data_IF_954439209316
#
_entry.id   IF_954439209316
#
_cell.length_a   1.000
_cell.length_b   1.000
_cell.length_c   1.000
_cell.angle_alpha   90.00
_cell.angle_beta   90.00
_cell.angle_gamma   90.00
#
_symmetry.space_group_name_H-M   'P 1'
#
loop_
_entity.id
_entity.type
_entity.pdbx_description
1 polymer ?
#
# COMPACT_ATOMS: atom_id res chain seq x y z
N UNK A 1 -28.13 4.50 -1.17
CA UNK A 1 -28.07 4.39 0.08
C UNK A 1 -26.90 3.65 1.09
N UNK A 2 -26.40 4.03 2.29
CA UNK A 2 -25.72 3.40 3.08
C UNK A 2 -25.54 1.85 3.03
N UNK A 3 -27.21 1.19 2.93
CA UNK A 3 -26.54 -0.07 3.36
C UNK A 3 -26.17 -0.96 2.03
N UNK A 4 -26.54 0.31 0.68
CA UNK A 4 -25.37 -0.65 -0.43
C UNK A 4 -23.69 -0.15 -0.67
N UNK A 5 -23.40 0.66 0.21
CA UNK A 5 -22.05 0.95 0.37
C UNK A 5 -21.66 -0.01 1.57
N UNK A 6 -22.04 -0.26 2.71
CA UNK A 6 -22.15 -1.22 3.22
C UNK A 6 -21.65 -3.06 3.03
N UNK A 7 -22.42 -3.19 2.20
CA UNK A 7 -22.72 -4.38 1.53
C UNK A 7 -21.74 -4.13 0.04
N UNK A 8 -21.19 -2.85 -0.66
CA UNK A 8 -19.99 -3.44 -1.35
C UNK A 8 -18.50 -3.44 -0.32
N UNK A 9 -18.76 -2.90 0.79
CA UNK A 9 -17.28 -2.67 1.50
C UNK A 9 -17.26 -4.00 1.97
N UNK A 10 -18.08 -4.46 2.58
CA UNK A 10 -17.70 -6.18 3.01
C UNK A 10 -17.74 -7.05 2.19
N UNK A 11 -18.06 -6.95 0.75
CA UNK A 11 -17.86 -7.57 -0.75
C UNK A 11 -16.51 -7.44 -0.95
N UNK A 12 -15.94 -6.21 -1.13
CA UNK A 12 -14.79 -5.81 -1.33
C UNK A 12 -13.76 -6.66 -0.55
N UNK A 13 -13.98 -6.35 1.03
CA UNK A 13 -12.94 -7.07 1.73
C UNK A 13 -12.59 -8.62 2.24
N UNK A 14 -14.18 -8.85 1.83
CA UNK A 14 -14.03 -10.25 1.43
C UNK A 14 -13.35 -11.05 0.31
N UNK A 15 -13.19 -10.29 -0.77
CA UNK A 15 -12.53 -10.42 -2.23
C UNK A 15 -11.21 -10.32 -2.03
N UNK A 16 -10.95 -9.42 -1.39
CA UNK A 16 -9.40 -8.94 -0.87
C UNK A 16 -8.12 -10.20 -0.30
N UNK A 17 -9.06 -10.48 0.52
CA UNK A 17 -9.12 -11.72 1.86
C UNK A 17 -8.55 -12.94 0.65
N UNK A 18 -9.36 -12.97 -0.03
CA UNK A 18 -9.55 -14.16 -1.00
C UNK A 18 -8.46 -14.40 -2.05
N UNK A 19 -8.06 -13.01 -2.72
CA UNK A 19 -7.23 -13.10 -3.47
C UNK A 19 -5.30 -13.06 -2.60
N UNK A 20 -5.81 -12.26 -0.94
CA UNK A 20 -4.17 -12.74 -0.55
C UNK A 20 -4.28 -14.03 -0.62
N UNK A 21 -5.42 -14.85 -0.02
CA UNK A 21 -5.16 -16.26 0.05
C UNK A 21 -5.13 -17.21 -1.03
N UNK A 22 -5.20 -16.66 -2.46
CA UNK A 22 -4.38 -16.79 -3.18
C UNK A 22 -3.81 -16.85 -3.73
N UNK A 23 -2.69 -15.70 -3.81
CA UNK A 23 -1.20 -15.26 -3.61
C UNK A 23 -0.26 -16.07 -2.54
N UNK A 24 -0.87 -16.10 -1.17
CA UNK A 24 0.00 -17.10 -0.04
C UNK A 24 0.17 -18.32 -0.47
N UNK A 25 -1.23 -19.33 -1.03
CA UNK A 25 -1.59 -20.76 -1.53
C UNK A 25 -0.66 -21.11 -2.81
N UNK A 26 -0.96 -19.85 -3.90
CA UNK A 26 -0.64 -20.69 -5.55
C UNK A 26 0.97 -20.04 -5.34
N UNK A 27 2.15 -19.53 -4.61
CA UNK A 27 3.33 -19.07 -4.86
C UNK A 27 4.36 -19.57 -3.72
N UNK A 28 4.99 -19.89 -3.72
CA UNK A 28 6.44 -20.31 -3.41
C UNK A 28 7.03 -19.09 -2.75
N UNK A 29 7.96 -18.55 -1.67
CA UNK A 29 8.60 -17.68 -1.22
C UNK A 29 9.14 -16.93 -2.33
N UNK A 30 9.94 -17.63 -2.85
CA UNK A 30 10.61 -16.88 -4.57
C UNK A 30 9.99 -16.17 -5.20
N UNK A 31 8.58 -17.01 -5.71
CA UNK A 31 7.73 -16.57 -6.45
C UNK A 31 7.27 -14.98 -5.56
N UNK A 32 6.75 -15.10 -4.54
CA UNK A 32 6.36 -14.14 -3.83
C UNK A 32 6.57 -13.14 -3.96
N UNK A 33 8.31 -13.13 -3.44
CA UNK A 33 9.11 -12.16 -4.15
C UNK A 33 9.19 -11.55 -5.19
N UNK A 34 9.31 -12.03 -6.47
CA UNK A 34 9.57 -11.57 -7.37
C UNK A 34 7.99 -10.99 -7.72
N UNK A 35 6.44 -11.50 -7.51
CA UNK A 35 5.53 -10.74 -7.80
C UNK A 35 5.02 -9.98 -7.16
N UNK A 36 5.57 -9.44 -6.13
CA UNK A 36 5.21 -8.40 -5.11
C UNK A 36 5.44 -7.19 -5.77
N UNK A 37 6.29 -6.90 -6.82
CA UNK A 37 6.12 -5.65 -7.38
C UNK A 37 5.29 -5.30 -8.19
N UNK A 38 4.82 -7.26 -9.02
CA UNK A 38 3.64 -6.90 -10.09
C UNK A 38 2.69 -6.52 -9.60
N UNK A 39 2.11 -7.25 -8.11
CA UNK A 39 0.87 -7.08 -7.95
C UNK A 39 0.46 -5.39 -6.85
N UNK A 40 1.60 -5.47 -6.54
CA UNK A 40 1.43 -3.89 -6.41
C UNK A 40 1.45 -2.49 -7.33
N UNK A 41 1.77 -3.02 -8.63
CA UNK A 41 1.27 -1.61 -9.94
C UNK A 41 0.17 -2.44 -9.78
N UNK A 42 -0.42 -3.28 -10.17
CA UNK A 42 -1.74 -3.72 -10.33
C UNK A 42 -3.00 -3.37 -9.71
N UNK A 43 -2.51 -3.14 -8.45
CA UNK A 43 -2.98 -2.57 -7.14
C UNK A 43 -3.43 -0.51 -8.16
N UNK A 44 -2.05 -0.35 -8.19
CA UNK A 44 -1.91 1.44 -8.56
C UNK A 44 -2.57 1.47 -9.55
N UNK A 45 -2.65 0.46 -10.73
CA UNK A 45 -3.71 0.42 -11.73
C UNK A 45 -4.98 0.48 -11.52
N UNK A 46 -5.78 0.22 -10.75
CA UNK A 46 -6.49 -0.35 -10.48
C UNK A 46 -7.36 0.94 -9.29
N UNK A 47 -6.58 1.27 -8.57
CA UNK A 47 -6.42 2.58 -8.18
C UNK A 47 -6.61 3.83 -8.78
N UNK A 48 -5.97 3.99 -9.69
CA UNK A 48 -5.82 5.06 -10.76
C UNK A 48 -7.26 4.78 -11.80
N UNK A 49 -7.28 3.85 -12.23
CA UNK A 49 -8.61 3.61 -13.17
C UNK A 49 -9.69 3.59 -12.06
N UNK A 50 -10.17 3.26 -10.68
CA UNK A 50 -11.44 3.59 -10.06
C UNK A 50 -11.39 5.32 -9.57
N UNK A 51 -10.59 5.86 -9.40
CA UNK A 51 -10.74 7.12 -8.51
C UNK A 51 -10.39 8.37 -9.35
N UNK A 52 -9.56 8.17 -11.25
CA UNK A 52 -9.71 8.99 -12.07
C UNK A 52 -10.51 8.84 -12.80
N UNK A 53 -10.33 7.32 -13.58
CA UNK A 53 -11.06 7.55 -15.44
C UNK A 53 -12.36 7.63 -15.09
N UNK A 54 -12.69 6.60 -13.87
CA UNK A 54 -14.71 6.65 -13.81
C UNK A 54 -14.95 8.09 -13.27
N UNK A 55 -14.09 8.64 -12.74
CA UNK A 55 -14.96 10.09 -12.29
C UNK A 55 -15.01 10.78 -13.63
N UNK A 56 -13.93 10.70 -14.63
CA UNK A 56 -14.10 11.24 -15.74
C UNK A 56 -14.76 10.83 -16.80
N UNK A 57 -15.49 9.65 -16.75
CA UNK A 57 -15.92 9.24 -17.33
C UNK A 57 -17.79 9.79 -16.81
N UNK A 58 -17.91 9.33 -15.73
CA UNK A 58 -18.81 10.07 -15.10
C UNK A 58 -19.09 11.67 -15.58
N UNK A 59 -18.31 12.28 -15.12
CA UNK A 59 -18.52 14.11 -14.96
C UNK A 59 -18.15 14.32 -16.98
N UNK A 60 -17.46 13.61 -17.78
CA UNK A 60 -18.03 13.35 -19.40
C UNK A 60 -19.22 12.81 -19.72
N UNK A 61 -20.30 12.38 -19.03
CA UNK A 61 -21.75 11.71 -19.22
C UNK A 61 -22.77 12.92 -18.56
N UNK A 62 -22.13 13.95 -17.41
CA UNK A 62 -22.96 14.37 -16.94
C UNK A 62 -22.87 15.60 -17.96
N UNK A 63 -21.34 16.15 -18.56
CA UNK A 63 -21.71 17.23 -19.76
C UNK A 63 -22.48 17.32 -20.73
N UNK A 64 -22.81 15.68 -21.37
CA UNK A 64 -23.33 15.56 -22.75
C UNK A 64 -25.02 15.17 -22.38
N UNK A 65 -25.42 14.80 -21.19
CA UNK A 65 -27.01 14.44 -20.68
C UNK A 65 -27.42 15.65 -19.75
N UNK A 66 -26.59 16.40 -19.25
CA UNK A 66 -27.20 17.25 -18.07
C UNK A 66 -27.76 16.89 -17.36
N UNK A 67 -27.37 15.49 -16.81
CA UNK A 67 -28.72 14.73 -15.98
C UNK A 67 -27.35 14.16 -14.89
N UNK A 68 -26.92 14.67 -13.72
CA UNK A 68 -25.82 14.04 -12.75
C UNK A 68 -26.33 12.56 -12.28
N UNK A 69 -27.43 12.34 -11.89
CA UNK A 69 -27.82 10.95 -11.76
C UNK A 69 -27.77 9.75 -12.66
N UNK A 70 -28.39 10.62 -13.86
CA UNK A 70 -28.12 9.09 -14.50
C UNK A 70 -26.52 8.80 -15.14
N UNK A 71 -25.72 9.98 -15.27
CA UNK A 71 -24.05 9.93 -15.34
C UNK A 71 -23.68 8.89 -14.73
N UNK A 72 -23.51 9.34 -13.34
CA UNK A 72 -23.45 8.29 -12.12
C UNK A 72 -24.20 6.91 -12.37
N UNK A 73 -25.13 6.58 -12.64
CA UNK A 73 -25.77 5.42 -12.84
C UNK A 73 -25.35 4.48 -13.94
N UNK A 74 -24.92 4.92 -14.88
CA UNK A 74 -23.98 4.75 -16.49
C UNK A 74 -22.50 4.40 -15.72
N UNK A 75 -21.76 5.11 -15.18
CA UNK A 75 -20.27 4.96 -14.76
C UNK A 75 -20.84 3.50 -13.97
N UNK A 76 -21.60 3.63 -12.74
CA UNK A 76 -21.41 2.77 -12.18
C UNK A 76 -22.14 1.20 -13.05
N UNK A 77 -22.97 1.00 -14.02
CA UNK A 77 -23.21 -0.54 -14.58
C UNK A 77 -22.12 -0.42 -15.15
N UNK A 78 -21.35 0.63 -15.97
CA UNK A 78 -19.42 -0.01 -16.65
C UNK A 78 -18.77 -0.83 -15.71
N UNK A 79 -18.84 0.24 -14.24
CA UNK A 79 -17.61 -0.64 -13.50
C UNK A 79 -18.20 -2.10 -12.98
N UNK A 80 -19.98 -2.22 -13.28
CA UNK A 80 -20.37 -3.62 -12.38
C UNK A 80 -20.09 -4.56 -13.67
N UNK A 81 -20.21 -4.22 -15.15
CA UNK A 81 -19.37 -4.99 -16.39
C UNK A 81 -18.56 -5.36 -16.45
N UNK A 82 -17.26 -4.62 -15.64
CA UNK A 82 -16.05 -5.17 -15.95
C UNK A 82 -15.57 -5.87 -14.58
N UNK A 83 -16.40 -5.63 -13.36
CA UNK A 83 -16.76 -6.42 -12.33
C UNK A 83 -17.26 -8.16 -12.81
N UNK A 84 -17.69 -8.40 -13.46
CA UNK A 84 -18.63 -9.37 -13.96
C UNK A 84 -17.70 -10.22 -15.00
N UNK A 85 -17.21 -9.55 -16.02
CA UNK A 85 -16.15 -9.98 -17.22
C UNK A 85 -14.92 -10.64 -16.19
N UNK A 86 -14.43 -9.98 -15.61
CA UNK A 86 -13.30 -9.99 -14.05
C UNK A 86 -13.31 -11.35 -13.95
N UNK A 87 -14.64 -11.64 -13.08
CA UNK A 87 -15.33 -12.52 -12.29
C UNK A 87 -15.43 -13.93 -13.12
N UNK A 88 -16.01 -13.73 -14.62
CA UNK A 88 -16.28 -14.49 -16.20
C UNK A 88 -14.60 -15.31 -15.80
N UNK A 89 -13.57 -14.51 -16.13
CA UNK A 89 -12.26 -14.84 -16.46
C UNK A 89 -11.35 -15.30 -15.35
N UNK A 90 -11.69 -14.80 -14.13
CA UNK A 90 -10.91 -14.96 -13.08
C UNK A 90 -11.53 -16.97 -13.21
N UNK A 91 -12.83 -17.29 -13.08
CA UNK A 91 -13.40 -18.38 -12.76
C UNK A 91 -13.04 -19.56 -13.60
N UNK A 92 -12.34 -19.14 -15.03
CA UNK A 92 -11.58 -20.00 -16.36
C UNK A 92 -10.30 -20.23 -16.32
N UNK A 93 -9.68 -19.04 -15.66
CA UNK A 93 -7.86 -18.82 -15.95
C UNK A 93 -7.31 -19.60 -14.36
N UNK A 94 -7.75 -19.08 -13.09
CA UNK A 94 -7.47 -19.55 -11.85
C UNK A 94 -7.20 -20.69 -11.51
N UNK A 95 -5.77 -21.02 -11.76
CA UNK A 95 -5.45 -22.30 -10.66
C UNK A 95 -6.18 -22.59 -9.34
N UNK A 96 -6.73 -24.15 -9.24
CA UNK A 96 -6.93 -23.82 -7.84
C UNK A 96 -5.72 -25.25 -7.48
N UNK A 97 -5.04 -24.28 -6.30
CA UNK A 97 -4.15 -24.48 -5.87
C UNK A 97 -4.31 -25.76 -4.21
N UNK A 98 -3.60 -26.75 -4.57
CA UNK A 98 -3.67 -27.97 -4.10
C UNK A 98 -4.06 -27.87 -2.56
N UNK A 99 -3.13 -26.47 -1.87
CA UNK A 99 -3.44 -26.47 -0.84
C UNK A 99 -4.51 -25.67 0.58
N UNK A 100 -5.51 -25.29 -1.13
CA UNK A 100 -6.97 -24.81 -1.10
C UNK A 100 -7.87 -25.76 -0.90
N UNK A 101 -7.90 -26.26 0.70
CA UNK A 101 -9.13 -27.64 0.54
C UNK A 101 -10.08 -26.80 1.92
N UNK A 102 -10.88 -26.80 1.65
CA UNK A 102 -12.66 -26.38 2.17
C UNK A 102 -12.37 -27.13 3.70
N UNK A 103 -12.35 -26.10 4.50
CA UNK A 103 -12.24 -26.88 6.15
C UNK A 103 -13.25 -27.81 6.77
N UNK A 104 -13.57 -28.61 6.71
CA UNK A 104 -14.44 -29.11 7.82
C UNK A 104 -15.45 -28.41 8.59
N UNK A 105 -16.07 -27.65 8.40
CA UNK A 105 -16.66 -26.72 9.29
C UNK A 105 -18.55 -26.92 9.91
N UNK A 106 -18.51 -27.83 10.29
CA UNK A 106 -19.64 -28.15 10.61
C UNK A 106 -20.68 -27.71 11.74
N UNK A 107 -19.87 -26.95 12.57
CA UNK A 107 -20.87 -25.95 13.45
C UNK A 107 -20.82 -24.45 13.30
N UNK A 108 -21.36 -23.53 13.87
CA UNK A 108 -21.36 -22.15 14.19
C UNK A 108 -20.22 -22.19 15.02
N UNK A 109 -20.40 -22.78 16.14
CA UNK A 109 -19.47 -22.55 17.80
C UNK A 109 -18.35 -23.12 16.99
N UNK A 110 -17.88 -24.36 16.07
CA UNK A 110 -16.63 -24.51 15.65
C UNK A 110 -15.98 -23.19 14.69
N UNK A 111 -17.00 -22.63 13.74
CA UNK A 111 -16.50 -21.26 13.09
C UNK A 111 -16.07 -20.81 14.09
N UNK A 112 -16.66 -20.08 15.06
CA UNK A 112 -16.15 -18.90 16.14
C UNK A 112 -15.13 -19.20 16.99
N UNK A 113 -14.97 -20.65 17.31
CA UNK A 113 -13.58 -21.26 18.01
C UNK A 113 -12.22 -21.02 16.80
N UNK A 114 -12.75 -21.47 15.50
CA UNK A 114 -11.83 -21.59 14.89
C UNK A 114 -11.09 -19.52 14.34
N UNK A 115 -11.90 -19.12 14.46
CA UNK A 115 -11.88 -17.30 14.26
C UNK A 115 -11.04 -17.13 15.47
N UNK A 116 -11.36 -17.43 16.39
CA UNK A 116 -10.57 -16.88 17.93
C UNK A 116 -9.58 -17.47 18.04
N UNK A 117 -9.30 -18.98 17.68
CA UNK A 117 -8.10 -19.79 17.65
C UNK A 117 -6.73 -19.02 16.57
N UNK A 118 -6.97 -18.37 15.39
CA UNK A 118 -6.44 -17.64 14.61
C UNK A 118 -6.01 -16.43 15.36
N UNK A 119 -6.56 -15.87 15.71
CA UNK A 119 -6.51 -14.36 16.72
C UNK A 119 -5.21 -14.88 17.74
N UNK A 120 -5.99 -16.15 18.66
CA UNK A 120 -4.78 -16.47 19.88
C UNK A 120 -3.20 -16.80 19.37
N UNK A 121 -3.38 -17.87 17.95
CA UNK A 121 -2.22 -17.94 17.12
C UNK A 121 -1.25 -16.92 16.75
N UNK A 122 -1.97 -16.01 16.12
CA UNK A 122 -1.40 -14.72 15.66
C UNK A 122 -0.44 -13.83 16.73
N UNK A 123 -1.14 -13.78 18.16
CA UNK A 123 -0.75 -13.31 19.23
C UNK A 123 0.43 -13.96 20.00
N UNK A 124 0.58 -15.36 19.79
CA UNK A 124 1.49 -16.28 20.30
C UNK A 124 2.58 -16.57 19.47
N UNK A 125 2.71 -15.82 18.40
CA UNK A 125 3.74 -15.55 17.46
C UNK A 125 5.34 -15.25 18.16
N UNK A 126 6.14 -16.24 17.76
CA UNK A 126 7.37 -15.18 18.58
C UNK A 126 7.65 -13.67 18.01
N UNK A 127 8.34 -13.17 19.21
CA UNK A 127 8.48 -11.69 19.10
C UNK A 127 7.46 -10.84 18.74
N UNK A 128 6.11 -11.17 18.67
CA UNK A 128 4.92 -10.52 18.26
C UNK A 128 5.00 -9.68 18.62
N UNK A 129 5.36 -8.56 19.76
CA UNK A 129 5.18 -7.28 20.21
C UNK A 129 6.52 -6.45 18.83
N UNK A 130 7.46 -6.94 18.92
CA UNK A 130 8.35 -6.33 17.72
C UNK A 130 8.26 -6.51 16.06
N UNK A 131 6.90 -7.47 15.89
CA UNK A 131 6.36 -7.50 14.84
C UNK A 131 5.26 -6.56 14.59
N UNK A 132 4.56 -6.42 15.83
CA UNK A 132 3.73 -5.13 15.87
C UNK A 132 4.35 -3.48 15.42
N UNK A 133 5.02 -3.64 16.43
CA UNK A 133 6.08 -2.60 16.67
C UNK A 133 6.28 -2.53 14.83
N UNK A 134 6.78 -2.97 13.91
CA UNK A 134 7.47 -3.31 12.68
C UNK A 134 5.91 -2.68 12.00
N UNK A 135 4.52 -3.36 12.00
CA UNK A 135 3.67 -3.35 11.20
C UNK A 135 3.32 -1.23 11.73
N UNK A 136 3.10 -1.22 12.70
CA UNK A 136 3.03 0.14 13.22
C UNK A 136 3.70 1.41 12.68
N UNK A 137 5.06 1.01 13.12
CA UNK A 137 6.24 2.31 12.78
C UNK A 137 6.57 2.24 11.79
N UNK A 138 7.16 0.78 10.79
CA UNK A 138 7.83 1.00 9.98
C UNK A 138 7.10 2.32 8.67
N UNK A 139 6.06 2.41 8.88
CA UNK A 139 5.49 3.84 7.76
C UNK A 139 5.38 4.79 8.41
N UNK A 140 5.22 4.76 9.83
CA UNK A 140 4.91 5.83 10.50
C UNK A 140 5.47 7.52 9.89
N UNK A 141 6.35 7.80 8.99
CA UNK A 141 6.92 9.04 8.93
C UNK A 141 6.47 9.33 7.42
N UNK A 142 5.78 7.91 6.76
CA UNK A 142 5.00 7.67 5.13
C UNK A 142 3.55 8.48 5.40
N UNK A 143 3.17 7.73 6.42
CA UNK A 143 1.64 7.84 6.96
C UNK A 143 1.16 9.49 7.17
N UNK A 144 2.53 10.46 7.58
CA UNK A 144 2.24 11.64 7.44
C UNK A 144 2.48 12.29 6.67
N UNK A 145 3.42 12.10 6.39
CA UNK A 145 3.84 12.88 4.53
C UNK A 145 2.61 12.64 3.42
N UNK A 146 2.56 11.82 3.51
CA UNK A 146 0.80 11.39 2.43
C UNK A 146 -0.31 11.95 2.99
N UNK A 147 -0.39 12.38 3.60
CA UNK A 147 -1.41 13.33 4.04
C UNK A 147 -0.88 14.85 3.87
N UNK A 148 -0.08 14.95 4.05
CA UNK A 148 0.34 16.97 4.12
C UNK A 148 1.20 17.20 2.43
N UNK A 149 1.88 16.44 1.81
CA UNK A 149 2.40 16.55 0.97
C UNK A 149 1.28 17.11 -0.82
N UNK A 150 -0.13 16.92 -0.66
CA UNK A 150 -0.57 16.96 -1.69
C UNK A 150 -1.05 18.61 -1.31
N UNK A 151 -1.85 18.88 0.17
CA UNK A 151 -1.70 20.15 0.43
C UNK A 151 -0.81 20.98 0.15
N UNK A 152 0.24 20.85 0.61
CA UNK A 152 1.83 21.34 0.05
C UNK A 152 1.65 22.32 -1.34
N UNK A 153 2.11 21.23 -2.18
CA UNK A 153 1.94 21.67 -3.47
C UNK A 153 0.63 22.29 -4.09
N UNK A 154 -0.02 22.63 -3.35
CA UNK A 154 -1.30 22.97 -4.01
C UNK A 154 -1.99 24.21 -2.91
N UNK A 155 -1.03 24.74 -1.83
CA UNK A 155 -1.71 25.72 -1.01
C UNK A 155 -0.63 26.65 -1.54
N UNK A 156 -0.99 27.98 -1.18
CA UNK A 156 -0.58 29.24 -1.51
C UNK A 156 1.24 29.77 -0.88
N UNK A 157 1.88 30.15 -1.60
CA UNK A 157 3.35 30.47 -0.91
C UNK A 157 3.43 31.74 0.03
N UNK A 158 2.19 32.11 0.36
CA UNK A 158 2.08 32.76 1.54
C UNK A 158 1.89 32.17 2.71
N UNK A 159 1.08 30.98 2.73
CA UNK A 159 0.61 30.01 3.24
C UNK A 159 2.37 28.86 3.35
N UNK A 160 3.30 28.79 3.03
CA UNK A 160 4.26 28.22 2.80
C UNK A 160 3.99 26.82 1.92
N UNK A 161 3.27 27.00 1.21
CA UNK A 161 3.09 25.75 0.09
C UNK A 161 3.61 26.23 -1.04
N UNK A 162 3.56 25.53 -2.19
CA UNK A 162 4.06 25.89 -3.71
C UNK A 162 3.57 26.71 -4.31
N UNK A 163 1.99 26.62 -4.19
CA UNK A 163 0.84 27.30 -4.96
C UNK A 163 0.61 26.99 -7.05
N UNK A 164 0.93 25.37 -6.81
CA UNK A 164 0.88 24.42 -7.96
C UNK A 164 -0.75 24.11 -8.04
N UNK A 165 -0.90 24.65 -9.60
CA UNK A 165 -1.88 23.42 -10.15
C UNK A 165 -2.77 22.65 -9.96
N UNK A 166 -4.18 22.18 -9.19
CA UNK A 166 -4.57 20.88 -9.36
C UNK A 166 -4.06 19.87 -10.69
N UNK A 167 -3.80 20.80 -11.62
CA UNK A 167 -3.34 19.78 -12.99
C UNK A 167 -1.62 19.54 -13.11
N UNK A 168 -1.28 20.19 -12.46
CA UNK A 168 0.43 20.35 -12.18
C UNK A 168 0.59 18.68 -11.06
N UNK A 169 0.02 18.86 -10.08
CA UNK A 169 -0.37 18.19 -8.78
C UNK A 169 -0.59 16.83 -9.00
N UNK A 170 -1.79 16.53 -10.49
CA UNK A 170 -2.18 15.60 -10.57
C UNK A 170 -1.36 15.07 -11.68
N UNK A 171 -0.20 15.59 -12.80
CA UNK A 171 0.76 15.00 -13.46
C UNK A 171 2.27 14.33 -12.69
N UNK A 172 2.07 15.74 -11.40
CA UNK A 172 3.44 14.77 -10.29
C UNK A 172 2.85 13.90 -9.82
N UNK A 173 2.10 13.57 -9.45
CA UNK A 173 1.26 12.43 -8.66
C UNK A 173 0.73 11.02 -9.37
N UNK A 174 0.24 11.61 -10.47
CA UNK A 174 -0.51 10.79 -11.11
C UNK A 174 0.22 9.74 -12.16
N UNK A 175 1.16 11.00 -13.23
CA UNK A 175 1.69 10.58 -13.88
C UNK A 175 3.19 10.13 -13.22
N UNK A 176 3.71 10.70 -13.02
CA UNK A 176 5.09 10.76 -12.81
C UNK A 176 5.36 9.97 -11.38
N UNK A 177 5.01 10.43 -10.29
CA UNK A 177 4.70 9.69 -9.41
C UNK A 177 4.37 8.31 -9.28
N UNK A 178 3.30 8.22 -9.90
CA UNK A 178 2.70 6.50 -10.18
C UNK A 178 4.10 5.78 -10.93
N UNK A 179 4.21 6.47 -11.84
CA UNK A 179 5.55 5.48 -12.77
C UNK A 179 7.02 5.37 -12.08
N UNK A 180 7.52 6.23 -11.17
CA UNK A 180 8.42 6.14 -10.02
C UNK A 180 8.06 4.63 -9.17
N UNK A 181 6.61 5.18 -8.50
CA UNK A 181 6.45 4.21 -7.45
C UNK A 181 6.24 3.06 -7.70
N UNK A 182 6.16 2.61 -9.45
CA UNK A 182 5.85 1.12 -10.12
C UNK A 182 6.88 0.62 -10.50
N UNK A 183 8.16 1.60 -10.76
CA UNK A 183 9.34 1.21 -10.70
C UNK A 183 10.15 0.98 -9.42
N UNK A 184 9.46 1.54 -9.26
CA UNK A 184 10.37 1.29 -7.43
C UNK A 184 10.31 -0.28 -6.83
N UNK A 185 8.34 0.27 -6.71
CA UNK A 185 8.08 -2.12 -6.94
C UNK A 185 8.49 -3.23 -7.22
N UNK A 186 8.74 -2.44 -8.58
CA UNK A 186 9.07 -3.66 -9.39
C UNK A 186 10.70 -4.25 -8.95
N UNK A 187 11.24 -2.72 -8.94
CA UNK A 187 13.15 -3.24 -8.20
C UNK A 187 12.70 -3.75 -7.03
N UNK A 188 11.80 -3.28 -5.98
CA UNK A 188 11.90 -3.89 -4.72
C UNK A 188 11.94 -5.55 -4.78
N UNK A 189 10.90 -5.61 -5.71
CA UNK A 189 10.60 -7.08 -5.63
C UNK A 189 11.58 -8.45 -6.37
N UNK A 190 12.05 -7.56 -7.25
CA UNK A 190 13.04 -8.49 -7.74
C UNK A 190 14.58 -8.49 -6.89
N UNK A 191 14.90 -7.26 -6.43
CA UNK A 191 16.23 -7.33 -5.91
C UNK A 191 15.70 -8.29 -4.40
N UNK A 192 14.88 -8.27 -3.89
CA UNK A 192 14.16 -9.25 -2.85
C UNK A 192 14.49 -10.89 -3.24
N UNK A 193 13.39 -11.19 -4.47
CA UNK A 193 13.66 -12.47 -5.29
C UNK A 193 15.14 -12.69 -5.61
N UNK A 194 16.01 -12.38 -5.59
CA UNK A 194 17.51 -12.21 -6.45
C UNK A 194 18.51 -12.84 -5.33
N UNK A 195 18.54 -11.58 -3.77
CA UNK A 195 19.45 -11.97 -2.91
C UNK A 195 18.84 -12.06 -1.70
N UNK A 196 17.10 -11.95 -1.95
CA UNK A 196 16.91 -12.35 -0.20
C UNK A 196 16.30 -11.25 0.38
N UNK A 197 15.16 -11.00 1.10
CA UNK A 197 14.61 -9.63 1.41
C UNK A 197 15.57 -9.43 2.93
N UNK A 198 16.07 -10.24 3.36
CA UNK A 198 17.56 -10.40 4.64
C UNK A 198 18.77 -8.83 4.10
N UNK A 199 19.17 -9.41 2.77
CA UNK A 199 19.94 -8.43 2.52
C UNK A 199 19.22 -7.53 1.90
N UNK A 200 18.05 -7.05 1.73
CA UNK A 200 18.05 -5.72 1.06
C UNK A 200 17.16 -4.74 1.84
N UNK A 201 16.67 -5.68 2.94
CA UNK A 201 15.52 -4.81 4.24
C UNK A 201 16.19 -3.26 4.67
N UNK A 202 17.24 -3.35 4.96
CA UNK A 202 18.09 -2.00 4.96
C UNK A 202 18.42 -0.82 4.07
N UNK A 203 18.61 -1.45 2.91
CA UNK A 203 18.30 -0.21 1.22
C UNK A 203 17.34 -0.02 1.65
N UNK A 204 16.26 -0.91 1.63
CA UNK A 204 14.24 -0.52 1.34
C UNK A 204 14.01 0.10 2.86
N UNK A 205 14.59 0.30 3.74
CA UNK A 205 14.13 1.28 4.98
C UNK A 205 14.77 2.75 4.08
N UNK A 206 16.01 2.56 4.19
CA UNK A 206 16.67 3.87 3.93
C UNK A 206 15.96 4.75 2.71
N UNK A 207 15.47 3.78 1.35
CA UNK A 207 15.08 4.00 0.50
C UNK A 207 13.60 4.75 0.58
N UNK A 208 12.31 4.10 1.59
CA UNK A 208 11.37 4.65 1.79
C UNK A 208 11.34 5.91 2.71
N UNK A 209 12.23 5.97 3.97
CA UNK A 209 12.64 7.48 4.87
C UNK A 209 12.91 8.33 4.06
N UNK A 210 14.71 7.74 3.96
CA UNK A 210 15.66 9.36 3.59
C UNK A 210 14.63 10.01 2.51
N UNK A 211 14.41 9.78 0.87
CA UNK A 211 13.73 10.46 0.06
C UNK A 211 12.39 11.37 0.94
N UNK A 212 11.84 11.37 1.77
CA UNK A 212 11.23 12.20 2.43
C UNK A 212 11.83 13.47 2.81
N UNK A 213 13.16 13.73 2.99
CA UNK A 213 14.02 15.07 2.67
C UNK A 213 13.61 15.69 1.54
N UNK A 214 13.49 15.60 0.48
CA UNK A 214 12.97 16.46 -0.78
C UNK A 214 12.21 17.42 -0.59
N UNK A 215 10.88 17.10 0.78
CA UNK A 215 10.11 18.13 0.34
C UNK A 215 10.61 19.11 1.60
N UNK A 216 11.63 18.62 2.53
CA UNK A 216 12.76 20.07 3.40
C UNK A 216 12.84 20.87 2.22
N UNK A 217 13.56 20.53 1.24
CA UNK A 217 14.06 21.17 -0.05
C UNK A 217 13.38 22.26 -0.47
N UNK A 218 11.97 21.43 -0.92
CA UNK A 218 10.86 22.07 -1.47
C UNK A 218 10.16 23.45 -0.83
N UNK A 219 10.17 23.07 0.83
CA UNK A 219 9.53 23.90 1.60
C UNK A 219 10.41 24.62 1.53
N UNK A 220 11.97 24.98 1.50
CA UNK A 220 12.84 26.29 2.10
C UNK A 220 13.17 26.23 0.34
N UNK A 221 13.31 25.73 -0.89
CA UNK A 221 13.90 26.75 -1.79
C UNK A 221 12.59 27.07 -2.95
N UNK A 222 11.36 26.81 -2.55
CA UNK A 222 9.93 27.38 -3.16
C UNK A 222 10.35 27.39 -4.73
N UNK A 223 10.81 26.79 -5.56
CA UNK A 223 11.02 26.55 -6.68
C UNK A 223 9.75 26.77 -8.05
N UNK A 224 10.08 27.85 -8.82
CA UNK A 224 9.33 28.62 -9.47
C UNK A 224 8.98 27.35 -10.72
N UNK A 225 9.74 26.37 -11.13
CA UNK A 225 9.46 25.21 -12.07
C UNK A 225 8.95 24.08 -11.67
N UNK A 226 8.24 23.16 -12.46
CA UNK A 226 7.67 22.13 -12.22
C UNK A 226 9.00 20.82 -11.88
N UNK A 227 10.11 20.97 -12.83
CA UNK A 227 10.95 20.34 -12.70
C UNK A 227 11.79 19.72 -11.84
N UNK A 228 11.81 20.48 -10.79
CA UNK A 228 12.58 19.99 -9.45
C UNK A 228 10.93 19.87 -8.83
N UNK A 229 10.49 19.48 -9.00
CA UNK A 229 9.01 18.96 -8.07
C UNK A 229 8.54 17.54 -8.60
N UNK A 230 8.77 17.51 -9.61
CA UNK A 230 8.48 16.22 -10.46
C UNK A 230 9.71 15.31 -10.27
N UNK A 231 11.02 15.92 -10.39
CA UNK A 231 12.11 15.25 -9.85
C UNK A 231 12.17 14.90 -7.99
N UNK A 232 11.60 15.55 -7.34
CA UNK A 232 11.68 15.47 -5.53
C UNK A 232 10.93 14.37 -6.03
N UNK A 233 9.67 14.47 -5.95
CA UNK A 233 8.37 13.30 -5.74
C UNK A 233 8.52 12.31 -6.46
N UNK A 234 8.98 12.46 -7.58
CA UNK A 234 9.67 11.03 -8.42
C UNK A 234 10.79 10.12 -7.38
N UNK A 235 11.51 10.95 -6.85
CA UNK A 235 12.52 10.12 -6.40
C UNK A 235 11.83 9.17 -5.08
N UNK A 236 11.10 10.08 -4.39
CA UNK A 236 10.00 9.93 -2.72
C UNK A 236 9.68 8.80 -3.25
N UNK A 237 8.72 8.78 -4.78
CA UNK A 237 7.76 7.63 -4.90
C UNK A 237 8.46 6.57 -5.12
N UNK A 238 9.54 6.77 -6.27
CA UNK A 238 10.71 5.55 -6.18
C UNK A 238 10.66 4.51 -4.59
N UNK A 239 11.57 5.17 -3.76
CA UNK A 239 11.84 5.17 -2.62
C UNK A 239 10.66 4.12 -1.91
N UNK A 240 9.71 4.83 -2.00
CA UNK A 240 8.20 4.24 -1.25
C UNK A 240 8.18 3.01 -1.95
N UNK A 241 7.83 2.95 -3.07
CA UNK A 241 7.45 1.96 -4.26
C UNK A 241 8.59 0.88 -3.78
N UNK A 242 9.88 0.67 -3.75
CA UNK A 242 10.95 -0.27 -3.69
C UNK A 242 11.11 -0.26 -1.48
N UNK A 243 10.54 0.53 -0.86
CA UNK A 243 10.57 -0.38 0.67
C UNK A 243 9.49 -0.81 0.85
N UNK A 244 8.18 -0.14 0.06
CA UNK A 244 6.97 -0.67 0.26
C UNK A 244 6.76 -2.30 -0.09
N UNK A 245 7.88 -2.89 -0.90
CA UNK A 245 7.80 -4.11 -1.09
C UNK A 245 8.35 -5.02 -0.16
N UNK A 246 9.49 -4.46 0.39
CA UNK A 246 9.87 -5.26 1.93
C UNK A 246 8.84 -5.09 3.14
N UNK A 247 8.02 -4.03 3.22
CA UNK A 247 6.89 -4.26 3.97
C UNK A 247 5.75 -5.32 3.77
N UNK A 248 5.31 -5.32 2.42
CA UNK A 248 4.62 -6.36 2.26
C UNK A 248 5.01 -7.82 2.53
N UNK A 249 6.23 -7.92 1.50
CA UNK A 249 6.98 -9.32 1.79
C UNK A 249 7.43 -9.65 3.45
N UNK A 250 7.73 -8.59 3.99
CA UNK A 250 7.96 -9.32 5.99
C UNK A 250 6.28 -9.47 6.25
N UNK A 251 5.12 -8.87 5.66
CA UNK A 251 3.80 -9.38 6.29
C UNK A 251 3.68 -10.78 5.93
N UNK A 252 4.09 -11.21 4.48
CA UNK A 252 3.95 -12.63 4.10
C UNK A 252 4.64 -13.40 4.99
N UNK A 253 6.28 -13.28 4.91
CA UNK A 253 7.05 -13.90 6.03
C UNK A 253 6.59 -14.40 6.81
N UNK A 254 5.99 -12.95 8.22
CA UNK A 254 4.97 -13.49 9.76
C UNK A 254 4.16 -14.14 9.35
N UNK A 255 2.91 -13.90 8.52
CA UNK A 255 1.80 -14.77 8.35
C UNK A 255 1.78 -16.78 8.16
N UNK A 256 3.20 -16.72 7.51
CA UNK A 256 3.23 -18.14 7.26
C UNK A 256 2.75 -19.21 8.80
N UNK A 257 2.24 -20.24 8.20
CA UNK A 257 1.42 -21.63 9.21
C UNK A 257 0.51 -21.81 8.90
N UNK A 258 -0.47 -22.26 9.56
CA UNK A 258 -1.93 -23.23 9.74
C UNK A 258 -2.94 -22.22 8.96
N UNK A 259 -2.77 -20.93 9.69
CA UNK A 259 -3.81 -19.71 9.52
C UNK A 259 -2.89 -18.76 8.43
N UNK A 260 -1.86 -18.47 7.51
CA UNK A 260 -1.66 -17.98 6.63
C UNK A 260 -2.10 -17.09 6.08
N UNK A 261 -3.00 -16.91 5.62
CA UNK A 261 -4.65 -15.98 4.99
C UNK A 261 -4.93 -15.32 6.01
N UNK A 262 -5.33 -15.79 6.83
CA UNK A 262 -6.18 -14.87 8.13
C UNK A 262 -4.89 -14.10 8.71
N UNK A 263 -3.78 -14.54 9.10
CA UNK A 263 -2.91 -13.96 9.44
C UNK A 263 -2.40 -12.78 8.47
N UNK A 264 -2.27 -12.85 7.44
CA UNK A 264 -1.93 -11.84 6.83
C UNK A 264 -3.10 -10.77 6.57
N UNK A 265 -4.57 -11.10 6.57
CA UNK A 265 -5.13 -10.10 6.98
C UNK A 265 -5.51 -9.51 8.18
N UNK A 266 -4.74 -10.53 9.42
CA UNK A 266 -4.27 -9.38 10.50
C UNK A 266 -3.45 -7.94 10.21
N UNK A 267 -2.89 -8.24 9.53
CA UNK A 267 -0.92 -7.67 9.18
C UNK A 267 -1.59 -6.86 8.53
N UNK A 268 -2.16 -6.73 7.11
CA UNK A 268 -2.92 -5.33 6.85
C UNK A 268 -3.82 -4.36 7.63
N UNK A 269 -4.62 -5.18 8.62
CA UNK A 269 -5.32 -4.44 9.90
C UNK A 269 -4.61 -3.69 10.26
N UNK A 270 -3.34 -4.09 10.74
CA UNK A 270 -2.10 -3.15 11.46
C UNK A 270 -1.19 -2.15 10.60
N UNK A 271 -1.16 -2.84 9.52
CA UNK A 271 -0.86 -1.95 8.01
C UNK A 271 -1.58 -0.66 8.10
N UNK A 272 -3.32 -0.69 8.14
CA UNK A 272 -4.23 0.18 8.16
C UNK A 272 -3.99 1.21 8.98
N UNK A 273 -4.03 0.56 10.51
CA UNK A 273 -3.63 1.14 11.85
C UNK A 273 -2.77 2.07 11.77
N UNK A 274 -1.39 1.39 11.37
CA UNK A 274 -0.38 2.79 11.21
C UNK A 274 -0.25 3.38 10.71
N UNK A 275 -1.31 3.53 9.33
CA UNK A 275 -1.22 4.41 8.04
C UNK A 275 -2.43 5.85 8.73
N UNK A 276 -3.17 5.17 9.37
CA UNK A 276 -4.24 5.93 9.65
C UNK A 276 -3.80 6.73 11.12
N UNK A 277 -3.71 6.41 12.20
CA UNK A 277 -3.04 6.82 13.42
C UNK A 277 -2.36 8.14 13.32
N UNK A 278 -1.00 7.66 13.02
CA UNK A 278 0.05 9.04 12.35
C UNK A 278 -0.69 10.28 11.72
N UNK A 279 -1.57 9.59 10.71
CA UNK A 279 -1.88 10.30 9.26
C UNK A 279 -2.82 11.34 9.81
N UNK A 280 -3.98 10.83 11.03
CA UNK A 280 -4.85 11.86 12.33
C UNK A 280 -4.34 13.23 12.46
N UNK A 281 -3.49 13.04 12.86
CA UNK A 281 -2.28 14.10 13.83
C UNK A 281 -1.83 15.12 12.87
N UNK A 282 -1.22 14.53 11.83
CA UNK A 282 -0.49 15.32 10.95
C UNK A 282 -0.96 16.56 10.59
N UNK A 283 -2.16 17.06 10.55
CA UNK A 283 -2.73 18.20 9.99
C UNK A 283 -2.72 19.26 11.05
N UNK A 284 -2.83 18.58 12.77
CA UNK A 284 -2.48 19.62 13.81
C UNK A 284 -0.93 19.80 13.95
N UNK A 285 -0.43 18.90 13.69
CA UNK A 285 1.37 18.98 13.55
C UNK A 285 1.98 20.13 12.63
N UNK A 286 1.09 19.87 11.73
CA UNK A 286 1.88 20.76 10.53
C UNK A 286 0.86 22.63 10.38
N UNK A 287 -0.37 22.37 11.35
CA UNK A 287 -0.67 23.79 11.87
C UNK A 287 0.07 24.50 12.91
N UNK A 288 0.79 23.30 13.51
CA UNK A 288 1.58 24.14 14.75
C UNK A 288 2.70 24.51 14.35
N UNK A 289 3.17 23.88 13.26
CA UNK A 289 4.74 23.96 13.30
C UNK A 289 5.20 24.74 11.54
N UNK A 290 4.12 24.81 10.76
CA UNK A 290 3.55 25.09 9.12
C UNK A 290 5.35 23.71 8.54
N UNK A 291 5.00 24.08 7.42
CA UNK A 291 5.20 23.02 6.44
C UNK A 291 6.69 22.55 6.57
N UNK A 292 7.98 24.07 6.25
CA UNK A 292 9.05 23.65 6.16
C UNK A 292 9.39 22.64 7.79
N UNK A 293 8.70 22.86 9.06
CA UNK A 293 9.41 22.20 10.31
C UNK A 293 8.72 20.87 10.13
N UNK A 294 8.01 21.10 9.86
CA UNK A 294 6.66 19.24 9.47
C UNK A 294 7.29 18.69 8.58
N UNK A 295 8.17 19.30 7.65
CA UNK A 295 8.64 18.58 7.09
C UNK A 295 9.99 17.64 7.95
N UNK A 296 10.51 18.69 8.64
CA UNK A 296 11.64 18.54 9.31
C UNK A 296 11.30 17.11 10.37
N UNK A 297 10.13 17.28 10.91
CA UNK A 297 9.44 16.29 11.94
C UNK A 297 9.61 14.88 11.11
N UNK A 298 8.41 15.31 9.90
CA UNK A 298 8.32 13.55 9.35
C UNK A 298 9.47 13.12 9.06
N UNK A 299 11.01 13.54 8.92
CA UNK A 299 12.42 13.21 8.66
C UNK A 299 12.80 12.97 10.02
N UNK A 300 12.80 12.61 10.85
CA UNK A 300 12.99 12.68 12.83
C UNK A 300 11.94 11.65 12.66
N UNK A 301 10.64 11.73 12.68
CA UNK A 301 9.84 10.81 13.19
C UNK A 301 10.04 9.15 12.07
N UNK A 302 10.84 9.29 11.00
CA UNK A 302 11.93 7.79 10.37
C UNK A 302 12.67 7.31 11.81
N UNK A 303 12.86 7.71 12.78
CA UNK A 303 13.91 7.28 13.36
C UNK A 303 12.94 5.46 14.05
N UNK A 304 12.17 5.52 14.58
CA UNK A 304 11.45 4.23 14.51
C UNK A 304 11.21 2.94 14.15
N UNK A 305 11.46 4.01 11.94
CA UNK A 305 11.42 2.69 11.28
C UNK A 305 12.59 1.75 11.30
N UNK A 306 13.75 2.64 11.67
CA UNK A 306 14.79 1.87 11.26
C UNK A 306 14.98 0.97 12.96
N UNK A 307 14.34 1.78 13.85
CA UNK A 307 14.93 1.08 15.09
C UNK A 307 14.25 -0.71 15.28
N UNK A 308 12.70 -0.54 14.75
CA UNK A 308 11.88 -1.62 14.46
C UNK A 308 12.97 -2.96 13.19
N UNK A 309 13.24 -2.36 12.26
CA UNK A 309 14.13 -2.95 11.34
C UNK A 309 14.86 -3.49 11.59
N UNK A 310 16.29 -2.94 12.55
CA UNK A 310 16.90 -3.81 13.80
C UNK A 310 16.86 -5.07 14.80
N UNK A 311 15.08 -5.12 14.92
CA UNK A 311 14.68 -5.69 15.38
C UNK A 311 14.07 -6.98 15.55
N UNK A 312 13.57 -7.10 14.06
CA UNK A 312 12.59 -7.57 13.57
C UNK A 312 13.37 -9.32 13.27
N UNK A 313 12.76 -10.77 13.82
CA UNK A 313 13.34 -11.68 13.01
C UNK A 313 12.51 -11.94 11.88
N UNK A 314 14.07 -12.60 10.91
CA UNK A 314 13.97 -12.54 9.60
C UNK A 314 14.79 -13.48 9.29
N UNK A 315 14.58 -14.32 8.85
CA UNK A 315 15.16 -15.54 8.01
C UNK A 315 15.88 -15.18 7.14
N UNK A 316 17.61 -15.12 6.93
CA UNK A 316 18.23 -14.77 5.60
C UNK A 316 18.11 -15.40 4.22
N UNK A 317 17.62 -16.12 4.07
CA UNK A 317 16.76 -16.80 2.63
C UNK A 317 15.63 -16.56 2.51
N UNK A 318 14.78 -16.12 2.96
CA UNK A 318 13.51 -15.92 2.43
C UNK A 318 13.42 -14.94 1.48
N UNK A 319 12.57 -15.39 0.54
CA UNK A 319 12.28 -14.88 -0.57
C UNK A 319 13.81 -15.18 -1.65
N UNK A 320 14.66 -15.97 -1.36
CA UNK A 320 15.81 -16.02 -2.79
C UNK A 320 15.31 -17.24 -2.94
N UNK A 321 15.97 -17.01 -4.35
CA UNK A 321 15.83 -18.27 -5.28
C UNK A 321 16.80 -19.40 -4.44
N UNK A 322 16.78 -20.46 -4.49
CA UNK A 322 17.51 -21.68 -3.73
C UNK A 322 18.23 -22.72 -4.93
N UNK A 323 17.72 -22.29 -6.42
CA UNK A 323 18.28 -23.41 -7.48
C UNK A 323 19.65 -22.59 -7.63
N UNK A 324 20.23 -21.64 -6.95
CA UNK A 324 21.36 -21.16 -7.44
C UNK A 324 22.91 -21.75 -6.00
N UNK A 325 22.71 -22.32 -5.03
CA UNK A 325 22.87 -22.89 -3.63
C UNK A 325 23.07 -24.77 -4.09
N UNK A 326 23.19 -25.04 -5.49
CA UNK A 326 23.77 -26.60 -5.69
C UNK A 326 25.30 -26.29 -6.69
#
# INVERSE_FOLDING_TARGET
SLAALWLVAFSSATHDIAADGFYILALNDHEQAWFVGVRNTFFRLAMISGQGLLVMVAGYLESETNDLQLAWTIAFYLLAAVFVMLFAWHRRVLPRPDADRAGEVQTAAALFKKFVDTFVTFFKKQRIGIVLAFLLLYRIAEAQLTKLAPPFLLDDPAAGGLGLSTADVGFVYGTAGALMLTLGGLCGGFLAARDGLKHWIWWMVVAINLPNAVYILLAYLQPQSLLPVVLAVGVEQFGYGLGFAAYTLYMLYISKGAHSTAHFAICTGFMALGMMLPGMVSGWIQEALGYQHFFIWVLLVTIPSFAVVALIPLDADFGRDKSDVT
#
